data_IF_764615441739
#
_entry.id   IF_764615441739
#
_cell.length_a   1.000
_cell.length_b   1.000
_cell.length_c   1.000
_cell.angle_alpha   90.00
_cell.angle_beta   90.00
_cell.angle_gamma   90.00
#
_symmetry.space_group_name_H-M   'P 1'
#
loop_
_entity.id
_entity.type
_entity.pdbx_description
1 polymer ?
#
# COMPACT_ATOMS: atom_id res chain seq x y z
N UNK A 1 18.56 39.09 -75.25
CA UNK A 1 17.15 37.84 -75.04
C UNK A 1 18.09 36.44 -74.65
N UNK A 2 17.49 36.12 -73.66
CA UNK A 2 17.64 34.65 -72.95
C UNK A 2 18.61 34.90 -71.53
N UNK A 3 18.19 34.69 -70.59
CA UNK A 3 18.25 34.74 -69.12
C UNK A 3 19.28 33.22 -69.19
N UNK A 4 20.15 33.25 -68.24
CA UNK A 4 21.25 31.52 -67.70
C UNK A 4 20.81 32.44 -66.08
N UNK A 5 20.00 31.42 -65.82
CA UNK A 5 19.87 31.17 -64.29
C UNK A 5 20.86 30.29 -63.82
N UNK A 6 21.29 30.81 -62.68
CA UNK A 6 22.71 29.67 -62.14
C UNK A 6 22.01 29.25 -61.25
N UNK A 7 22.15 27.57 -60.75
CA UNK A 7 21.76 26.77 -60.30
C UNK A 7 22.84 25.68 -59.36
N UNK A 8 23.05 26.61 -58.12
CA UNK A 8 24.10 25.58 -57.04
C UNK A 8 23.37 24.37 -56.91
N UNK A 9 24.43 23.83 -56.65
CA UNK A 9 24.63 21.73 -56.76
C UNK A 9 24.43 22.12 -55.36
N UNK A 10 23.37 20.93 -55.33
CA UNK A 10 22.97 20.40 -54.04
C UNK A 10 24.17 19.15 -53.75
N UNK A 11 25.24 19.28 -53.09
CA UNK A 11 25.40 17.74 -52.55
C UNK A 11 24.58 17.09 -51.32
N UNK A 12 24.13 15.30 -51.92
CA UNK A 12 23.28 14.80 -50.99
C UNK A 12 24.74 13.49 -50.97
N UNK A 13 25.00 13.45 -49.53
CA UNK A 13 25.80 12.73 -48.75
C UNK A 13 24.53 11.40 -48.74
N UNK A 14 25.06 10.09 -49.25
CA UNK A 14 24.22 8.92 -48.92
C UNK A 14 25.45 8.57 -48.32
N UNK A 15 24.72 8.02 -46.97
CA UNK A 15 25.83 7.59 -46.19
C UNK A 15 25.22 5.85 -46.30
N UNK A 16 26.04 5.02 -46.63
CA UNK A 16 26.03 3.43 -46.50
C UNK A 16 26.31 3.30 -45.14
N UNK A 17 25.33 3.14 -44.48
CA UNK A 17 25.21 2.04 -43.06
C UNK A 17 25.67 0.63 -43.97
N UNK A 18 26.90 0.20 -43.73
CA UNK A 18 26.86 -1.52 -43.56
C UNK A 18 25.99 -2.07 -42.63
N UNK A 19 24.94 -2.57 -42.10
CA UNK A 19 24.58 -3.64 -41.23
C UNK A 19 25.19 -4.91 -41.57
N UNK A 20 25.94 -5.38 -40.13
CA UNK A 20 26.78 -6.47 -40.31
C UNK A 20 25.69 -7.30 -40.14
N UNK A 21 24.77 -7.88 -40.43
CA UNK A 21 23.45 -8.82 -39.80
C UNK A 21 24.48 -10.04 -39.52
N UNK A 22 24.39 -10.68 -38.13
CA UNK A 22 24.68 -11.49 -37.64
C UNK A 22 23.49 -12.53 -38.06
N UNK A 23 23.73 -12.85 -39.39
CA UNK A 23 23.10 -14.55 -39.95
C UNK A 23 23.21 -15.47 -38.85
N UNK A 24 22.67 -15.71 -37.94
CA UNK A 24 22.63 -17.42 -37.53
C UNK A 24 21.39 -18.01 -38.27
N UNK A 25 21.68 -18.84 -39.79
CA UNK A 25 21.02 -19.84 -39.97
C UNK A 25 19.85 -20.28 -39.16
N UNK A 26 18.93 -19.94 -38.98
CA UNK A 26 17.97 -20.68 -38.75
C UNK A 26 17.50 -21.99 -39.42
N UNK A 27 18.42 -23.07 -38.73
CA UNK A 27 18.01 -24.77 -39.28
C UNK A 27 16.74 -24.98 -38.83
N UNK A 28 15.77 -24.81 -39.91
CA UNK A 28 14.59 -25.47 -39.09
C UNK A 28 14.56 -27.20 -39.14
N UNK A 29 14.35 -27.33 -37.59
CA UNK A 29 14.42 -28.81 -37.70
C UNK A 29 13.16 -29.40 -38.35
N UNK A 30 13.24 -31.08 -37.81
CA UNK A 30 12.17 -31.98 -37.97
C UNK A 30 11.19 -31.43 -36.64
N UNK A 31 9.57 -31.88 -36.65
CA UNK A 31 9.06 -31.38 -35.88
C UNK A 31 7.73 -32.67 -36.16
N UNK A 32 8.18 -33.41 -35.41
CA UNK A 32 6.75 -34.85 -35.67
C UNK A 32 5.86 -34.53 -35.10
N UNK A 33 6.15 -33.79 -33.70
CA UNK A 33 5.12 -33.92 -32.36
C UNK A 33 5.05 -32.21 -31.77
N UNK A 34 3.08 -32.08 -32.09
CA UNK A 34 3.01 -30.60 -31.20
C UNK A 34 2.14 -31.15 -29.95
N UNK A 35 1.97 -30.85 -29.04
CA UNK A 35 1.95 -30.91 -27.71
C UNK A 35 1.08 -30.19 -27.33
N UNK A 36 -0.21 -30.26 -27.23
CA UNK A 36 -1.29 -29.84 -26.60
C UNK A 36 -1.17 -29.56 -25.09
N UNK A 37 -1.59 -28.06 -24.48
CA UNK A 37 -1.56 -27.59 -23.64
C UNK A 37 -0.52 -26.51 -23.28
N UNK A 38 -0.78 -25.51 -21.94
CA UNK A 38 -0.05 -24.54 -21.41
C UNK A 38 -0.11 -24.76 -19.89
N UNK A 39 1.26 -23.65 -19.42
CA UNK A 39 0.98 -23.85 -17.80
C UNK A 39 0.23 -22.77 -17.99
N UNK A 40 -0.70 -23.18 -16.60
CA UNK A 40 -2.14 -22.65 -16.12
C UNK A 40 -1.65 -22.40 -14.48
N UNK A 41 -0.91 -20.96 -14.11
CA UNK A 41 -0.81 -20.63 -13.07
C UNK A 41 -2.03 -20.19 -11.89
N UNK A 42 -2.16 -20.27 -10.65
CA UNK A 42 -3.07 -19.59 -9.54
C UNK A 42 -2.08 -19.65 -8.50
N UNK A 43 -2.83 -18.72 -7.77
CA UNK A 43 -1.80 -18.35 -6.13
C UNK A 43 -2.81 -18.39 -4.82
N UNK A 44 -2.03 -19.05 -4.04
CA UNK A 44 -3.33 -19.24 -2.58
C UNK A 44 -2.59 -18.47 -1.54
N UNK A 45 -3.05 -17.66 -0.50
CA UNK A 45 -3.05 -16.89 0.85
C UNK A 45 -2.35 -18.12 1.53
N UNK A 46 -0.75 -18.14 1.89
CA UNK A 46 -0.71 -19.33 3.16
C UNK A 46 -0.45 -18.72 4.54
N UNK A 47 -1.18 -19.15 5.10
CA UNK A 47 -1.46 -18.31 6.72
C UNK A 47 -2.84 -17.51 6.96
N UNK A 48 -2.88 -16.54 7.24
CA UNK A 48 -3.94 -15.34 7.41
C UNK A 48 -4.03 -14.38 6.49
N UNK A 49 -5.13 -14.03 5.98
CA UNK A 49 -5.58 -12.71 5.53
C UNK A 49 -6.44 -11.95 5.86
N UNK A 50 -6.33 -12.07 7.14
CA UNK A 50 -6.99 -11.07 8.13
C UNK A 50 -6.23 -10.46 8.82
N UNK A 51 -6.36 -9.02 9.10
CA UNK A 51 -5.57 -7.79 9.26
C UNK A 51 -6.32 -6.61 9.91
N UNK A 52 -5.01 -6.24 10.82
CA UNK A 52 -5.40 -4.80 11.51
C UNK A 52 -5.68 -3.97 10.71
N UNK A 53 -6.10 -2.78 10.90
CA UNK A 53 -6.10 -1.22 10.35
C UNK A 53 -4.70 -0.65 10.40
N UNK A 54 -3.75 -0.18 9.89
CA UNK A 54 -2.61 0.47 10.26
C UNK A 54 -1.56 -0.25 10.26
N UNK A 55 -1.59 -2.15 9.91
CA UNK A 55 -0.44 -2.70 10.03
C UNK A 55 0.33 -3.05 8.70
N UNK A 56 1.53 -2.86 8.90
CA UNK A 56 2.34 -3.46 7.85
C UNK A 56 2.71 -4.82 8.05
N UNK A 57 2.21 -5.99 6.97
CA UNK A 57 2.25 -7.18 7.15
C UNK A 57 3.22 -7.54 5.83
N UNK A 58 3.27 -8.91 5.92
CA UNK A 58 4.41 -9.70 4.67
C UNK A 58 2.87 -10.50 4.32
N UNK A 59 1.84 -10.53 3.22
CA UNK A 59 1.51 -11.73 2.85
C UNK A 59 2.61 -12.73 2.02
N UNK A 60 1.88 -13.92 2.55
CA UNK A 60 2.48 -15.17 1.87
C UNK A 60 2.12 -15.81 0.70
N UNK A 61 2.53 -16.13 -0.58
CA UNK A 61 1.62 -16.74 -1.21
C UNK A 61 2.31 -17.95 -1.96
N UNK A 62 1.45 -18.65 -1.83
CA UNK A 62 2.05 -20.01 -2.70
C UNK A 62 1.55 -20.24 -4.41
N UNK A 63 2.30 -20.25 -5.26
CA UNK A 63 1.85 -20.21 -6.94
C UNK A 63 1.88 -21.91 -6.86
N UNK A 64 0.57 -22.18 -7.96
CA UNK A 64 0.39 -23.49 -8.10
C UNK A 64 0.20 -23.39 -9.51
N UNK A 65 0.88 -24.62 -9.88
CA UNK A 65 0.53 -24.76 -12.05
C UNK A 65 -0.23 -25.92 -11.99
N UNK A 66 -1.46 -25.34 -12.63
CA UNK A 66 -2.32 -26.68 -12.75
C UNK A 66 -2.63 -26.73 -14.50
N UNK A 67 -1.11 -26.11 -15.28
CA UNK A 67 -1.54 -26.49 -16.91
C UNK A 67 -0.96 -27.78 -16.93
N UNK A 68 -1.65 -28.32 -17.62
CA UNK A 68 -1.68 -30.00 -17.95
C UNK A 68 -2.19 -29.75 -19.40
N UNK A 69 -1.08 -31.67 -19.73
CA UNK A 69 -1.19 -31.85 -21.03
C UNK A 69 -2.87 -31.98 -21.28
N UNK A 70 -3.09 -31.91 -22.95
CA UNK A 70 -4.09 -31.88 -23.23
C UNK A 70 -4.41 -32.92 -24.82
N UNK A 71 -2.91 -33.07 -25.36
CA UNK A 71 -3.53 -34.17 -26.52
C UNK A 71 -1.66 -33.85 -27.24
N UNK A 72 -1.63 -35.03 -28.21
CA UNK A 72 -0.50 -35.13 -28.92
C UNK A 72 -1.26 -34.97 -30.54
N UNK A 73 -0.78 -33.94 -31.16
CA UNK A 73 -0.95 -33.86 -32.71
C UNK A 73 0.32 -34.59 -33.19
N UNK A 74 0.29 -35.48 -34.31
CA UNK A 74 1.17 -35.81 -34.92
C UNK A 74 1.47 -35.50 -36.38
N UNK A 75 2.40 -34.18 -36.20
CA UNK A 75 2.80 -33.17 -37.34
C UNK A 75 3.36 -34.02 -38.89
N UNK A 76 4.70 -34.97 -38.29
CA UNK A 76 5.22 -35.50 -38.96
C UNK A 76 5.02 -37.17 -39.01
N UNK A 77 5.24 -38.23 -39.76
CA UNK A 77 5.14 -39.53 -39.54
C UNK A 77 6.65 -39.54 -39.70
N UNK A 78 7.59 -40.39 -38.95
CA UNK A 78 8.80 -40.56 -38.87
C UNK A 78 8.51 -41.84 -39.99
N UNK A 79 9.69 -41.87 -40.63
CA UNK A 79 10.69 -42.86 -41.65
C UNK A 79 11.94 -42.96 -41.29
N UNK A 80 12.03 -44.00 -41.20
CA UNK A 80 13.47 -44.83 -40.70
C UNK A 80 13.83 -45.12 -39.33
N UNK A 81 15.13 -45.44 -39.02
CA UNK A 81 15.11 -45.37 -37.33
C UNK A 81 15.74 -44.16 -37.64
N UNK A 82 16.24 -43.38 -38.06
CA UNK A 82 16.58 -42.01 -37.97
C UNK A 82 15.43 -40.74 -37.37
N UNK A 83 14.42 -40.87 -38.08
CA UNK A 83 13.61 -39.59 -37.74
C UNK A 83 12.70 -40.70 -36.67
N UNK A 84 12.46 -41.87 -36.52
CA UNK A 84 12.03 -42.83 -35.31
C UNK A 84 12.79 -42.43 -33.58
N UNK A 85 14.38 -42.11 -34.02
CA UNK A 85 14.71 -41.65 -32.93
C UNK A 85 14.61 -40.59 -32.23
N UNK A 86 14.65 -39.39 -33.74
CA UNK A 86 14.30 -38.42 -33.45
C UNK A 86 13.14 -37.94 -32.79
N UNK A 87 12.16 -38.79 -33.64
CA UNK A 87 10.56 -38.19 -32.74
C UNK A 87 10.41 -38.66 -31.24
N UNK A 88 10.84 -39.98 -30.93
CA UNK A 88 11.31 -40.25 -29.48
C UNK A 88 11.76 -38.97 -28.31
N UNK A 89 12.89 -38.83 -29.35
CA UNK A 89 13.61 -37.56 -28.31
C UNK A 89 12.63 -35.84 -28.21
N UNK A 90 11.78 -35.68 -29.39
CA UNK A 90 11.48 -34.57 -29.48
C UNK A 90 10.13 -35.02 -28.71
N UNK A 91 9.57 -36.19 -28.28
CA UNK A 91 8.41 -36.35 -27.78
C UNK A 91 8.44 -36.03 -25.81
N UNK A 92 9.83 -36.38 -25.63
CA UNK A 92 10.26 -36.40 -24.87
C UNK A 92 10.53 -34.81 -24.03
N UNK A 93 11.13 -33.87 -25.27
CA UNK A 93 11.77 -32.61 -25.00
C UNK A 93 10.07 -31.72 -24.91
N UNK A 94 8.70 -32.24 -25.50
CA UNK A 94 7.43 -31.27 -25.64
C UNK A 94 7.29 -31.33 -24.39
N UNK A 95 7.44 -32.77 -23.87
CA UNK A 95 6.47 -32.72 -22.05
C UNK A 95 6.72 -31.47 -21.20
N UNK A 96 7.78 -30.45 -21.98
CA UNK A 96 8.53 -29.67 -20.86
C UNK A 96 7.42 -28.00 -21.19
N UNK A 97 6.08 -28.47 -22.22
CA UNK A 97 5.51 -27.00 -22.47
C UNK A 97 4.41 -26.52 -21.68
N UNK A 98 4.07 -27.47 -20.21
CA UNK A 98 3.21 -27.00 -19.49
C UNK A 98 3.74 -26.47 -18.40
N UNK A 99 5.09 -26.44 -17.86
CA UNK A 99 6.03 -25.89 -17.38
C UNK A 99 6.38 -24.23 -17.40
N UNK A 100 5.62 -23.46 -16.50
CA UNK A 100 5.87 -22.16 -16.91
C UNK A 100 7.40 -21.94 -16.41
N UNK A 101 8.51 -20.85 -16.71
CA UNK A 101 9.68 -20.26 -16.84
C UNK A 101 9.54 -18.74 -16.37
N UNK A 102 10.51 -18.48 -15.92
CA UNK A 102 10.87 -17.29 -15.30
C UNK A 102 9.27 -16.47 -15.15
N UNK A 103 8.80 -16.76 -14.04
CA UNK A 103 7.76 -16.58 -13.78
C UNK A 103 8.00 -15.10 -12.58
N UNK A 104 7.68 -14.06 -13.12
CA UNK A 104 7.25 -12.34 -12.55
C UNK A 104 5.66 -12.06 -12.17
N UNK A 105 6.21 -12.36 -10.82
CA UNK A 105 4.56 -12.00 -9.99
C UNK A 105 5.16 -10.51 -9.43
N UNK A 106 3.68 -9.91 -9.98
CA UNK A 106 3.79 -8.05 -9.12
C UNK A 106 1.99 -8.37 -8.65
N UNK A 107 2.07 -7.63 -7.61
CA UNK A 107 0.92 -7.88 -6.74
C UNK A 107 0.57 -6.20 -6.88
N UNK A 108 -0.95 -6.05 -6.95
CA UNK A 108 -0.78 -4.69 -7.05
C UNK A 108 -1.98 -4.48 -6.30
N UNK A 109 -2.40 -3.31 -5.80
CA UNK A 109 -4.01 -3.07 -5.65
C UNK A 109 -4.44 -1.67 -5.93
N UNK A 110 -5.77 -1.95 -6.80
CA UNK A 110 -6.55 -0.93 -6.94
C UNK A 110 -7.35 0.22 -5.67
N UNK A 111 -7.28 -0.20 -4.56
CA UNK A 111 -7.59 0.98 -3.55
C UNK A 111 -6.48 1.26 -2.66
N UNK A 112 -7.20 2.63 -2.22
CA UNK A 112 -5.54 3.48 -1.57
C UNK A 112 -5.58 3.48 -0.13
N UNK A 113 -6.64 2.38 0.40
CA UNK A 113 -6.85 2.13 1.82
C UNK A 113 -5.78 1.07 1.91
N UNK A 114 -4.68 0.14 1.06
CA UNK A 114 -3.63 -1.16 0.59
C UNK A 114 -2.59 -0.85 0.11
N UNK A 115 -2.02 -0.17 0.66
CA UNK A 115 -0.58 -0.07 -0.18
C UNK A 115 0.25 -1.14 -0.38
N UNK A 116 0.69 -1.75 -1.63
CA UNK A 116 1.76 -2.53 -1.92
C UNK A 116 3.10 -2.35 -2.07
N UNK A 117 4.00 -2.47 -0.83
CA UNK A 117 5.22 -1.62 -0.69
C UNK A 117 6.71 -2.88 -1.24
N UNK A 118 6.33 -3.86 -1.60
CA UNK A 118 7.16 -4.76 -2.13
C UNK A 118 7.21 -4.56 -3.89
N UNK A 119 8.28 -4.95 -4.63
CA UNK A 119 8.42 -5.15 -6.13
C UNK A 119 7.87 -6.94 -6.36
N UNK A 120 8.74 -6.70 -7.67
CA UNK A 120 8.45 -7.82 -8.25
C UNK A 120 8.93 -9.42 -7.27
N UNK A 121 7.78 -10.28 -7.65
CA UNK A 121 8.60 -11.97 -7.15
C UNK A 121 9.40 -12.85 -7.97
N UNK A 122 10.03 -13.19 -8.13
CA UNK A 122 10.33 -14.45 -9.35
C UNK A 122 10.76 -15.68 -8.79
N UNK A 123 10.06 -16.06 -9.36
CA UNK A 123 9.96 -17.65 -9.12
C UNK A 123 10.85 -18.35 -10.81
N UNK A 124 11.72 -19.34 -10.56
CA UNK A 124 12.76 -19.81 -11.92
C UNK A 124 11.80 -20.49 -12.90
N UNK A 125 11.19 -21.99 -12.38
CA UNK A 125 10.41 -22.32 -13.06
C UNK A 125 9.43 -23.02 -12.38
N UNK A 126 7.87 -23.03 -12.97
CA UNK A 126 7.38 -24.04 -11.98
C UNK A 126 6.40 -25.50 -13.44
N UNK A 127 6.88 -26.23 -12.81
CA UNK A 127 6.16 -27.32 -13.73
C UNK A 127 4.39 -27.79 -13.03
N UNK A 128 4.17 -28.15 -14.26
CA UNK A 128 2.98 -29.12 -14.29
C UNK A 128 2.50 -29.97 -12.95
N UNK A 129 1.51 -29.56 -11.82
CA UNK A 129 0.94 -30.59 -11.34
C UNK A 129 1.97 -29.74 -9.69
N UNK A 130 3.03 -28.52 -9.55
CA UNK A 130 4.20 -28.18 -8.58
C UNK A 130 3.59 -26.82 -8.07
N UNK A 131 4.08 -26.54 -6.58
CA UNK A 131 3.54 -25.68 -5.49
C UNK A 131 5.03 -25.07 -5.69
N UNK A 132 4.81 -23.82 -4.85
CA UNK A 132 6.82 -23.22 -5.02
C UNK A 132 6.95 -24.14 -3.53
N UNK A 133 8.19 -24.31 -3.85
CA UNK A 133 8.87 -24.60 -2.64
C UNK A 133 8.85 -23.78 -1.30
N UNK A 134 9.16 -22.45 -1.36
CA UNK A 134 8.91 -21.53 -0.87
C UNK A 134 7.71 -20.32 -1.20
N UNK A 135 6.81 -20.06 -0.15
CA UNK A 135 5.88 -18.88 -1.01
C UNK A 135 6.69 -17.67 -0.97
N UNK A 136 6.01 -16.66 -2.43
CA UNK A 136 6.63 -15.91 -2.51
C UNK A 136 6.43 -14.92 -1.37
N UNK A 137 6.41 -13.80 -1.61
CA UNK A 137 6.52 -12.61 -0.22
C UNK A 137 5.87 -11.23 -0.85
N UNK A 138 4.89 -10.52 -0.48
CA UNK A 138 4.81 -9.19 -0.82
C UNK A 138 4.25 -8.45 0.66
N UNK A 139 4.94 -7.32 0.96
CA UNK A 139 4.84 -6.06 2.23
C UNK A 139 3.72 -5.38 1.73
N UNK A 140 2.86 -5.42 1.99
CA UNK A 140 1.46 -4.63 2.27
C UNK A 140 1.11 -4.00 3.41
N UNK A 141 0.73 -2.22 3.51
CA UNK A 141 0.54 -1.68 3.92
C UNK A 141 -1.20 -1.32 4.41
N UNK A 142 -1.29 -1.54 5.33
CA UNK A 142 -3.29 -1.07 5.51
C UNK A 142 -3.24 0.45 6.31
N UNK A 143 -3.93 1.17 5.85
CA UNK A 143 -4.23 2.76 5.98
C UNK A 143 -4.88 2.57 7.65
N UNK A 144 -4.28 3.23 8.27
CA UNK A 144 -4.96 3.45 9.38
C UNK A 144 -6.65 3.61 9.86
N UNK A 145 -7.03 4.43 9.18
CA UNK A 145 -9.04 4.46 8.76
C UNK A 145 -9.23 3.95 8.20
N UNK A 146 -8.31 2.45 7.46
CA UNK A 146 -9.36 1.89 6.29
C UNK A 146 -10.56 1.08 7.34
N UNK A 147 -11.60 1.37 6.09
CA UNK A 147 -12.38 0.82 6.32
C UNK A 147 -12.59 -1.18 6.49
N UNK A 148 -13.24 -1.97 7.53
CA UNK A 148 -13.27 -2.83 7.46
C UNK A 148 -14.00 -3.66 6.15
N UNK A 149 -13.42 -4.79 5.94
CA UNK A 149 -14.40 -5.31 4.35
C UNK A 149 -13.41 -6.31 3.98
N UNK A 150 -13.59 -6.83 2.45
CA UNK A 150 -12.72 -7.35 1.64
C UNK A 150 -11.69 -6.69 0.64
N UNK A 151 -11.04 -6.48 0.57
CA UNK A 151 -10.07 -5.95 -0.39
C UNK A 151 -9.57 -7.13 -1.24
N UNK A 152 -9.88 -6.58 -2.76
CA UNK A 152 -8.98 -7.96 -3.42
C UNK A 152 -7.98 -7.01 -4.54
N UNK A 153 -6.47 -7.89 -3.95
CA UNK A 153 -5.38 -7.35 -4.71
C UNK A 153 -5.57 -8.09 -5.63
N UNK A 154 -4.91 -7.67 -7.18
CA UNK A 154 -4.22 -8.44 -8.06
C UNK A 154 -3.14 -8.46 -8.21
N UNK A 155 -2.97 -9.95 -8.45
CA UNK A 155 -1.79 -10.79 -8.56
C UNK A 155 -1.41 -10.84 -10.24
N UNK A 156 -0.52 -10.08 -10.85
CA UNK A 156 -0.31 -10.52 -12.28
C UNK A 156 1.00 -11.12 -12.42
N UNK A 157 0.85 -11.97 -13.07
CA UNK A 157 1.59 -13.35 -13.06
C UNK A 157 2.25 -13.00 -15.32
N UNK A 158 3.57 -13.03 -15.27
CA UNK A 158 3.86 -12.90 -16.63
C UNK A 158 5.17 -14.17 -16.64
N UNK A 159 5.09 -15.03 -17.46
CA UNK A 159 6.30 -16.34 -17.42
C UNK A 159 6.17 -16.54 -19.01
N UNK A 160 7.27 -16.78 -19.14
CA UNK A 160 7.06 -17.85 -20.37
C UNK A 160 7.56 -18.93 -20.54
N UNK A 161 6.90 -20.06 -21.63
CA UNK A 161 6.94 -21.00 -21.76
C UNK A 161 7.15 -21.95 -23.22
N UNK A 162 7.77 -23.30 -23.36
CA UNK A 162 8.38 -23.96 -24.11
C UNK A 162 6.43 -24.18 -25.14
N UNK A 163 6.66 -23.42 -26.11
CA UNK A 163 5.62 -23.62 -27.22
C UNK A 163 5.83 -24.94 -28.17
N UNK A 164 7.27 -25.00 -28.68
CA UNK A 164 7.29 -25.94 -29.44
C UNK A 164 8.81 -26.26 -29.43
N UNK A 165 9.37 -27.47 -29.72
CA UNK A 165 10.49 -28.03 -29.65
C UNK A 165 11.09 -28.59 -30.81
N UNK A 166 11.98 -28.11 -32.40
CA UNK A 166 12.56 -28.75 -33.19
C UNK A 166 13.38 -29.68 -33.27
N UNK A 167 14.21 -30.74 -33.64
CA UNK A 167 15.06 -31.72 -33.34
C UNK A 167 15.72 -32.02 -34.91
N UNK A 168 17.03 -31.80 -34.81
CA UNK A 168 17.63 -32.49 -36.06
C UNK A 168 19.02 -33.57 -35.58
N UNK A 169 19.54 -34.45 -36.44
CA UNK A 169 20.62 -35.03 -36.33
C UNK A 169 21.52 -35.12 -37.45
N UNK A 170 22.25 -35.55 -37.70
CA UNK A 170 23.37 -35.74 -38.48
C UNK A 170 22.80 -37.61 -39.33
N UNK A 171 22.73 -38.13 -38.54
CA UNK A 171 22.79 -39.59 -38.60
C UNK A 171 22.61 -40.19 -37.12
N UNK A 172 22.14 -41.72 -37.52
CA UNK A 172 21.46 -42.84 -36.53
C UNK A 172 22.73 -43.97 -36.14
N UNK A 173 23.46 -44.02 -34.84
CA UNK A 173 24.21 -45.21 -35.04
C UNK A 173 23.58 -46.37 -34.31
N UNK A 174 23.29 -47.28 -35.16
CA UNK A 174 22.41 -48.18 -35.08
C UNK A 174 23.25 -49.29 -34.09
N UNK A 175 24.66 -49.56 -33.61
CA UNK A 175 25.15 -50.09 -33.02
C UNK A 175 25.31 -49.45 -31.36
N UNK A 176 25.18 -47.95 -31.18
CA UNK A 176 25.30 -47.25 -29.75
C UNK A 176 23.98 -47.10 -29.56
N UNK A 177 22.59 -47.29 -30.76
CA UNK A 177 21.34 -46.94 -30.76
C UNK A 177 21.33 -45.06 -30.02
N UNK A 178 22.28 -44.70 -30.20
CA UNK A 178 22.46 -43.06 -30.22
C UNK A 178 22.65 -41.88 -31.85
N UNK A 179 21.59 -41.00 -31.42
CA UNK A 179 21.68 -39.67 -32.69
C UNK A 179 23.20 -39.06 -32.93
N UNK A 180 23.44 -39.05 -33.54
CA UNK A 180 24.88 -38.26 -33.88
C UNK A 180 24.86 -36.64 -34.11
N UNK A 181 25.53 -35.96 -33.95
CA UNK A 181 24.92 -34.65 -34.06
C UNK A 181 23.76 -34.03 -33.65
N UNK A 182 23.58 -34.70 -32.70
CA UNK A 182 21.88 -34.08 -32.17
C UNK A 182 21.77 -32.36 -31.78
N UNK A 183 20.63 -31.64 -32.28
CA UNK A 183 20.44 -30.44 -31.96
C UNK A 183 18.73 -30.20 -31.75
N UNK A 184 18.65 -28.96 -31.12
CA UNK A 184 17.40 -28.81 -30.63
C UNK A 184 17.20 -26.58 -30.63
N UNK A 185 15.97 -26.93 -31.41
CA UNK A 185 15.70 -25.35 -31.36
C UNK A 185 14.24 -25.50 -30.80
N UNK A 186 14.69 -24.52 -29.66
CA UNK A 186 13.43 -24.53 -28.75
C UNK A 186 12.05 -22.57 -29.29
N UNK A 187 11.26 -22.81 -29.66
CA UNK A 187 10.41 -21.73 -29.52
C UNK A 187 9.58 -20.94 -28.08
N UNK A 188 10.11 -19.85 -27.93
CA UNK A 188 9.33 -19.96 -26.38
C UNK A 188 8.19 -18.44 -26.96
N UNK A 189 7.08 -18.46 -26.03
CA UNK A 189 6.21 -17.74 -25.99
C UNK A 189 5.45 -17.07 -24.67
N UNK A 190 5.50 -16.08 -24.23
CA UNK A 190 4.96 -15.29 -23.42
C UNK A 190 3.30 -15.10 -22.85
N UNK A 191 3.12 -15.57 -21.67
CA UNK A 191 1.96 -15.90 -21.09
C UNK A 191 1.37 -14.59 -19.91
N UNK A 192 0.34 -14.34 -20.20
CA UNK A 192 0.55 -13.04 -18.48
C UNK A 192 -1.00 -13.89 -18.36
N UNK A 193 -1.08 -14.15 -16.56
CA UNK A 193 -1.85 -14.39 -16.01
C UNK A 193 -2.57 -13.68 -14.67
N UNK A 194 -3.67 -13.68 -14.44
CA UNK A 194 -4.23 -12.51 -13.36
C UNK A 194 -4.92 -12.94 -12.47
N UNK A 195 -4.68 -13.20 -10.89
CA UNK A 195 -5.16 -13.41 -9.64
C UNK A 195 -5.96 -12.77 -8.85
N UNK A 196 -6.83 -12.69 -8.43
CA UNK A 196 -7.65 -11.86 -7.40
C UNK A 196 -6.98 -12.79 -5.85
N UNK A 197 -6.12 -11.79 -5.27
CA UNK A 197 -5.82 -12.12 -3.94
C UNK A 197 -6.62 -11.35 -2.52
N UNK A 198 -7.48 -11.73 -2.37
CA UNK A 198 -8.43 -11.43 -0.76
C UNK A 198 -8.02 -11.08 0.10
N UNK A 199 -7.69 -10.13 0.77
CA UNK A 199 -7.46 -9.81 1.75
C UNK A 199 -8.58 -9.52 2.58
N UNK A 200 -8.37 -9.38 4.26
CA UNK A 200 -9.68 -8.43 4.92
C UNK A 200 -9.38 -7.88 6.22
N UNK A 201 -9.65 -6.76 6.11
CA UNK A 201 -9.38 -5.40 7.19
C UNK A 201 -10.81 -6.08 8.27
N UNK A 202 -10.38 -6.09 9.38
CA UNK A 202 -11.35 -6.78 10.75
C UNK A 202 -11.61 -5.38 10.75
N UNK A 203 -13.41 -5.93 11.51
CA UNK A 203 -14.22 -4.88 11.90
C UNK A 203 -13.68 -4.43 13.01
N UNK A 204 -13.68 -2.97 13.66
CA UNK A 204 -13.26 -2.74 15.17
C UNK A 204 -14.15 -1.01 15.08
N UNK A 205 -13.93 -0.95 16.39
CA UNK A 205 -14.26 0.42 16.66
C UNK A 205 -13.16 1.23 16.19
N UNK A 206 -12.85 2.58 15.83
CA UNK A 206 -11.98 3.84 15.44
C UNK A 206 -12.50 5.40 15.63
N UNK A 207 -11.62 5.88 15.96
CA UNK A 207 -12.08 7.41 16.47
C UNK A 207 -10.98 7.69 15.86
N UNK A 208 -11.75 9.32 15.38
CA UNK A 208 -11.46 10.60 15.25
C UNK A 208 -11.97 11.85 15.78
N UNK A 209 -10.83 12.69 16.12
CA UNK A 209 -11.49 14.00 16.21
C UNK A 209 -11.71 15.08 15.13
N UNK A 210 -12.81 15.25 15.46
CA UNK A 210 -14.32 15.92 14.34
C UNK A 210 -13.64 17.57 14.46
N UNK A 211 -13.57 17.98 15.78
CA UNK A 211 -13.71 19.69 16.09
C UNK A 211 -12.99 19.50 17.26
N UNK A 212 -12.42 21.28 17.83
CA UNK A 212 -11.67 21.28 19.01
C UNK A 212 -11.85 22.29 18.88
N UNK A 213 -12.58 23.16 20.24
CA UNK A 213 -12.65 24.59 20.29
C UNK A 213 -11.57 24.98 21.44
N UNK A 214 -10.86 25.44 22.01
CA UNK A 214 -9.93 26.05 23.02
C UNK A 214 -9.74 27.69 22.54
N UNK A 215 -9.57 28.16 24.37
CA UNK A 215 -9.18 29.35 23.96
C UNK A 215 -8.37 29.56 25.27
N UNK A 216 -7.01 29.42 25.55
CA UNK A 216 -5.93 28.93 26.38
C UNK A 216 -5.61 30.10 27.08
N UNK A 217 -5.08 31.05 27.69
CA UNK A 217 -3.88 31.93 27.81
C UNK A 217 -2.95 31.55 29.31
N UNK A 218 -2.04 31.98 28.84
CA UNK A 218 -0.47 31.98 29.92
C UNK A 218 -0.99 32.33 31.57
N UNK A 219 -0.79 31.38 32.07
CA UNK A 219 -1.15 31.51 33.66
C UNK A 219 -2.66 31.02 33.56
N UNK A 220 -3.30 30.98 32.91
CA UNK A 220 -4.98 30.63 33.05
C UNK A 220 -5.25 29.18 33.87
N UNK A 221 -6.36 29.71 34.77
CA UNK A 221 -6.42 27.93 35.72
C UNK A 221 -8.05 27.65 35.49
N UNK A 222 -8.79 26.31 35.12
CA UNK A 222 -9.40 25.77 34.66
C UNK A 222 -9.91 26.36 33.00
N UNK A 223 -8.88 26.25 32.31
CA UNK A 223 -9.21 27.00 31.14
C UNK A 223 -9.73 25.37 30.33
N UNK A 224 -11.08 26.15 29.74
CA UNK A 224 -11.77 24.91 29.01
C UNK A 224 -11.25 24.16 27.26
N UNK A 225 -11.04 22.87 27.25
CA UNK A 225 -11.08 22.34 25.90
C UNK A 225 -12.07 21.46 25.03
N UNK A 226 -12.99 22.01 24.44
CA UNK A 226 -14.46 21.37 23.63
C UNK A 226 -13.46 20.61 22.71
N UNK A 227 -13.88 18.66 22.81
CA UNK A 227 -13.51 17.91 21.90
C UNK A 227 -14.78 17.26 21.39
N UNK A 228 -14.97 17.05 20.07
CA UNK A 228 -15.83 15.81 19.57
C UNK A 228 -15.35 14.85 18.64
N UNK A 229 -15.31 13.49 19.61
CA UNK A 229 -14.75 12.32 18.95
C UNK A 229 -16.03 11.95 18.90
N UNK A 230 -15.68 11.13 17.46
CA UNK A 230 -16.36 10.54 16.34
C UNK A 230 -16.09 8.97 16.41
N UNK A 231 -16.76 7.91 16.59
CA UNK A 231 -16.70 6.61 16.20
C UNK A 231 -16.28 6.11 14.33
N UNK A 232 -15.80 6.12 13.55
CA UNK A 232 -15.42 5.89 12.49
C UNK A 232 -15.34 4.83 12.17
N UNK A 233 -15.31 3.47 13.11
CA UNK A 233 -15.41 2.42 12.39
C UNK A 233 -16.60 1.78 12.65
N UNK A 234 -16.85 0.56 12.76
CA UNK A 234 -17.91 -0.11 12.18
C UNK A 234 -18.51 -0.90 13.44
N UNK A 235 -18.12 -0.97 14.29
CA UNK A 235 -18.11 -1.59 16.18
C UNK A 235 -18.33 -0.59 16.53
N UNK A 236 -19.80 -0.43 17.21
CA UNK A 236 -20.11 0.03 18.62
C UNK A 236 -19.31 -0.45 19.61
N UNK A 237 -19.13 0.88 20.40
CA UNK A 237 -18.55 0.84 21.99
C UNK A 237 -19.39 0.93 23.51
N UNK A 238 -19.13 0.27 24.29
CA UNK A 238 -19.80 0.77 25.59
C UNK A 238 -18.38 1.52 26.57
N UNK A 239 -18.97 2.15 27.82
CA UNK A 239 -18.12 2.43 28.92
C UNK A 239 -16.96 3.87 28.03
N UNK A 240 -17.02 4.42 26.73
CA UNK A 240 -16.07 5.30 26.31
C UNK A 240 -15.55 6.15 27.60
N UNK A 241 -14.09 6.08 27.44
CA UNK A 241 -13.81 7.53 28.58
C UNK A 241 -12.72 7.82 27.86
N UNK A 242 -12.68 9.21 27.61
CA UNK A 242 -11.83 9.56 26.64
C UNK A 242 -10.51 9.94 27.82
N UNK A 243 -9.21 10.24 27.27
CA UNK A 243 -8.09 10.41 28.54
C UNK A 243 -7.11 11.58 28.28
N UNK A 244 -7.41 12.66 28.48
CA UNK A 244 -5.60 13.28 28.19
C UNK A 244 -4.71 12.47 28.76
N UNK A 245 -3.42 12.76 28.10
CA UNK A 245 -1.31 12.46 28.18
C UNK A 245 -1.34 14.04 28.44
N UNK A 246 -1.31 14.45 29.40
CA UNK A 246 -1.04 16.10 29.41
C UNK A 246 0.55 15.98 30.29
N UNK A 247 1.17 17.04 29.51
CA UNK A 247 2.80 17.33 29.90
C UNK A 247 2.16 19.07 30.37
N UNK A 248 3.74 19.64 30.40
CA UNK A 248 3.91 21.09 30.50
C UNK A 248 4.01 21.25 28.99
N UNK A 249 2.88 22.72 29.39
CA UNK A 249 3.55 23.36 30.49
C UNK A 249 1.59 23.38 30.86
N UNK A 250 1.00 22.12 30.68
CA UNK A 250 -0.54 21.82 30.98
C UNK A 250 -0.37 21.21 32.13
N UNK A 251 -1.51 21.23 33.26
CA UNK A 251 -1.75 20.61 34.15
C UNK A 251 -3.49 20.30 34.54
N UNK A 252 -3.87 18.78 34.94
CA UNK A 252 -5.20 19.26 35.10
C UNK A 252 -5.47 18.25 36.38
N UNK A 253 -6.51 18.41 37.13
CA UNK A 253 -6.96 17.83 38.24
C UNK A 253 -8.04 16.34 37.90
N UNK A 254 -8.46 16.76 36.73
CA UNK A 254 -9.65 15.80 35.89
C UNK A 254 -9.11 15.82 34.28
N UNK A 255 -8.42 14.74 33.85
CA UNK A 255 -8.32 14.42 32.92
C UNK A 255 -8.89 13.72 31.76
N UNK A 256 -10.06 13.12 32.35
CA UNK A 256 -10.79 12.08 31.96
C UNK A 256 -12.30 12.60 31.86
N UNK A 257 -13.06 12.31 30.42
CA UNK A 257 -14.24 12.33 30.39
C UNK A 257 -15.02 11.27 29.48
N UNK A 258 -16.21 11.32 30.35
CA UNK A 258 -16.80 10.18 29.83
C UNK A 258 -17.80 10.04 28.18
N UNK A 259 -17.61 9.59 27.80
CA UNK A 259 -18.20 9.65 26.42
C UNK A 259 -19.87 8.72 26.34
N UNK A 260 -19.13 7.31 27.34
CA UNK A 260 -20.35 6.05 27.13
C UNK A 260 -20.19 4.99 25.86
N UNK A 261 -21.22 4.98 25.53
CA UNK A 261 -22.11 4.15 24.40
C UNK A 261 -21.35 5.41 22.72
N UNK A 262 -20.58 4.30 22.04
CA UNK A 262 -20.64 5.34 20.76
C UNK A 262 -20.62 4.32 19.60
N UNK A 263 -22.22 4.54 19.01
CA UNK A 263 -22.45 3.46 17.72
C UNK A 263 -21.22 4.07 16.67
N UNK A 264 -21.29 3.44 15.70
CA UNK A 264 -20.63 3.69 14.28
C UNK A 264 -21.32 4.76 13.63
N UNK A 265 -20.33 6.12 13.34
CA UNK A 265 -20.74 7.46 12.86
C UNK A 265 -21.42 7.96 13.99
N UNK A 266 -21.52 7.62 15.34
CA UNK A 266 -21.87 8.86 16.29
C UNK A 266 -20.99 9.72 16.08
N UNK A 267 -20.75 10.48 16.98
CA UNK A 267 -20.18 11.77 17.56
C UNK A 267 -20.51 12.35 19.34
N UNK A 268 -19.22 12.70 19.81
CA UNK A 268 -19.92 13.33 21.22
C UNK A 268 -18.80 14.15 21.95
N UNK A 269 -19.78 14.98 22.24
CA UNK A 269 -18.82 16.50 22.25
C UNK A 269 -18.24 16.13 24.26
N UNK A 270 -17.15 16.40 24.31
CA UNK A 270 -16.92 16.65 25.95
C UNK A 270 -16.09 17.53 26.08
N UNK A 271 -15.91 18.22 27.76
CA UNK A 271 -15.19 19.39 28.10
C UNK A 271 -13.96 18.63 28.96
N UNK A 272 -12.67 19.17 28.55
CA UNK A 272 -11.68 18.31 29.54
C UNK A 272 -10.90 20.24 30.08
N UNK A 273 -10.81 20.44 31.80
CA UNK A 273 -10.33 21.22 32.07
C UNK A 273 -8.90 21.33 32.51
N UNK A 274 -7.86 22.12 32.07
CA UNK A 274 -6.29 22.31 32.18
C UNK A 274 -5.89 23.67 32.78
N UNK A 275 -5.36 24.02 33.27
CA UNK A 275 -4.74 24.98 33.92
C UNK A 275 -2.80 25.14 32.86
N UNK A 276 -2.81 26.14 33.13
CA UNK A 276 -1.82 26.82 31.49
C UNK A 276 -0.67 27.27 32.66
N UNK A 277 0.75 26.86 33.03
CA UNK A 277 1.47 27.52 33.88
C UNK A 277 2.10 29.08 32.88
N UNK A 278 2.32 29.67 34.16
CA UNK A 278 2.63 31.13 33.87
C UNK A 278 3.50 31.16 33.16
N UNK A 279 4.29 30.85 32.89
CA UNK A 279 5.98 30.74 32.06
C UNK A 279 5.77 29.68 30.85
N UNK A 280 4.57 29.65 31.09
CA UNK A 280 3.55 28.70 29.31
C UNK A 280 4.24 29.83 28.30
N UNK A 281 4.73 29.29 27.01
CA UNK A 281 5.12 30.18 25.78
C UNK A 281 4.21 30.22 25.07
N UNK A 282 3.61 31.53 24.75
CA UNK A 282 2.45 31.37 23.35
C UNK A 282 2.79 30.72 22.15
N UNK A 283 2.29 30.02 21.98
CA UNK A 283 2.22 29.02 20.85
C UNK A 283 0.84 28.02 20.24
N UNK A 284 0.56 27.51 19.63
CA UNK A 284 0.20 25.98 19.61
C UNK A 284 1.02 24.92 19.97
N UNK A 285 0.30 23.98 20.88
CA UNK A 285 0.55 22.92 20.86
C UNK A 285 -0.52 21.78 20.77
N UNK A 286 0.00 20.42 20.75
CA UNK A 286 -0.54 19.12 20.67
C UNK A 286 -0.75 18.37 21.74
N UNK A 287 -1.94 17.87 22.35
CA UNK A 287 -2.23 17.64 23.82
C UNK A 287 -2.61 16.00 22.77
N UNK A 288 -2.11 14.81 23.13
CA UNK A 288 -2.37 13.85 23.32
C UNK A 288 -3.39 12.78 23.57
N UNK A 289 -4.66 12.26 23.00
CA UNK A 289 -5.58 11.83 23.70
C UNK A 289 -5.70 10.60 23.28
N UNK A 290 -6.13 9.58 24.32
CA UNK A 290 -7.01 8.05 23.73
C UNK A 290 -8.25 8.05 24.17
N UNK A 291 -9.13 7.03 24.07
CA UNK A 291 -10.11 6.55 24.36
C UNK A 291 -10.09 5.11 25.11
N UNK A 292 -10.69 4.53 26.10
CA UNK A 292 -10.88 3.58 26.90
C UNK A 292 -12.07 3.25 26.70
N UNK A 293 -12.23 2.03 26.01
CA UNK A 293 -13.73 1.49 25.84
C UNK A 293 -13.99 0.23 26.27
N UNK A 294 -15.30 -0.57 26.20
CA UNK A 294 -15.12 -1.73 26.15
C UNK A 294 -16.03 -2.23 25.26
N UNK A 295 -14.80 -3.28 23.79
CA UNK A 295 -15.56 -3.17 23.00
C UNK A 295 -16.82 -4.13 22.86
N UNK A 296 -17.11 -4.61 21.61
CA UNK A 296 -18.55 -6.05 21.04
C UNK A 296 -17.99 -7.52 22.19
N UNK A 297 -16.60 -7.72 21.99
CA UNK A 297 -16.55 -9.13 22.96
C UNK A 297 -16.33 -9.07 24.85
N UNK A 298 -16.88 -7.88 24.79
CA UNK A 298 -16.57 -7.21 26.54
C UNK A 298 -15.21 -6.76 26.83
N UNK A 299 -14.02 -6.86 26.35
CA UNK A 299 -12.73 -6.28 26.42
C UNK A 299 -12.36 -4.96 26.58
N UNK A 300 -11.44 -4.72 27.15
CA UNK A 300 -11.47 -3.37 27.78
C UNK A 300 -10.05 -3.23 26.62
N UNK A 301 -10.23 -1.98 25.94
CA UNK A 301 -9.37 -1.94 24.84
C UNK A 301 -9.23 -0.17 24.95
N UNK A 302 -7.88 0.33 24.64
CA UNK A 302 -7.50 1.86 24.73
C UNK A 302 -7.00 2.37 22.75
N UNK A 303 -7.42 3.34 22.51
CA UNK A 303 -7.69 3.19 21.01
C UNK A 303 -5.95 3.85 20.63
N UNK A 304 -5.76 3.77 19.09
CA UNK A 304 -5.07 4.70 19.27
C UNK A 304 -4.67 6.22 19.40
N UNK A 305 -4.01 6.58 19.77
CA UNK A 305 -3.74 8.27 20.47
C UNK A 305 -3.85 9.27 19.33
N UNK A 306 -4.77 9.99 19.52
CA UNK A 306 -5.08 11.48 18.41
C UNK A 306 -4.62 12.36 19.13
N UNK A 307 -4.29 13.19 18.53
CA UNK A 307 -3.65 14.74 18.76
C UNK A 307 -5.22 16.23 18.63
N UNK A 308 -4.47 16.34 20.03
CA UNK A 308 -6.17 17.48 19.68
C UNK A 308 -4.73 19.20 20.17
N UNK A 309 -5.04 19.55 18.65
CA UNK A 309 -4.52 21.30 18.48
C UNK A 309 -4.93 21.82 19.53
N UNK A 310 -4.44 22.52 20.39
CA UNK A 310 -4.41 24.05 21.49
C UNK A 310 -3.88 24.97 21.00
N UNK A 311 -4.15 26.15 21.18
CA UNK A 311 -3.67 27.11 21.29
C UNK A 311 -3.19 28.45 22.45
N UNK A 312 -2.58 28.53 22.67
CA UNK A 312 -2.13 29.11 23.60
C UNK A 312 -1.42 30.25 23.71
N UNK A 313 -2.79 31.91 24.22
CA UNK A 313 -2.20 33.22 23.96
C UNK A 313 -1.74 33.59 24.81
N UNK A 314 -0.87 34.65 25.10
CA UNK A 314 -0.38 35.55 25.95
C UNK A 314 -1.68 35.77 26.77
N UNK A 315 -0.87 35.90 28.13
CA UNK A 315 -1.68 36.42 29.40
C UNK A 315 -2.53 37.75 29.27
N UNK A 316 -3.43 37.44 29.64
CA UNK A 316 -4.34 38.38 29.50
C UNK A 316 -4.25 39.36 30.62
N UNK A 317 -3.35 40.72 30.20
CA UNK A 317 -3.35 41.63 31.09
C UNK A 317 -4.91 42.24 31.73
N UNK A 318 -4.75 42.18 33.31
CA UNK A 318 -6.14 42.22 34.00
C UNK A 318 -6.40 44.16 33.90
N UNK A 319 -7.34 44.62 33.95
CA UNK A 319 -7.29 46.29 33.91
C UNK A 319 -8.26 46.77 35.05
N UNK A 320 -7.86 45.67 36.13
CA UNK A 320 -8.67 46.26 37.33
C UNK A 320 -7.82 47.32 37.75
N UNK A 321 -6.61 46.87 37.90
CA UNK A 321 -5.36 47.95 38.56
C UNK A 321 -5.51 49.21 38.01
N UNK A 322 -5.71 49.11 36.94
CA UNK A 322 -5.45 50.84 36.01
C UNK A 322 -6.88 51.23 36.22
N UNK A 323 -7.80 50.53 36.26
CA UNK A 323 -9.64 51.26 36.40
C UNK A 323 -9.51 51.83 37.98
N UNK A 324 -8.74 51.23 38.63
CA UNK A 324 -9.11 51.13 40.00
C UNK A 324 -8.04 52.73 40.41
N UNK A 325 -7.00 52.73 40.01
CA UNK A 325 -6.49 53.40 39.79
C UNK A 325 -7.03 54.89 39.36
N UNK A 326 -7.21 54.58 38.09
CA UNK A 326 -8.54 56.15 37.75
C UNK A 326 -9.63 56.47 38.55
N UNK A 327 -10.49 55.64 39.30
CA UNK A 327 -11.27 55.93 40.53
C UNK A 327 -10.90 56.49 41.44
N UNK A 328 -9.51 56.20 41.72
CA UNK A 328 -8.72 56.65 42.90
C UNK A 328 -8.90 58.17 42.66
N UNK A 329 -7.85 58.37 41.66
CA UNK A 329 -7.60 59.53 40.88
C UNK A 329 -8.79 60.39 40.86
N UNK A 330 -10.05 60.04 40.44
CA UNK A 330 -11.58 60.86 40.87
C UNK A 330 -12.01 61.23 41.65
N UNK A 331 -11.89 60.00 42.61
CA UNK A 331 -12.78 60.19 44.07
C UNK A 331 -11.57 61.64 44.78
N UNK A 332 -10.36 61.68 44.53
CA UNK A 332 -9.46 62.58 44.60
C UNK A 332 -9.52 64.02 44.43
N UNK A 333 -9.82 63.91 43.18
CA UNK A 333 -9.50 65.22 42.22
C UNK A 333 -11.43 65.94 43.06
N UNK A 334 -12.52 65.07 43.00
CA UNK A 334 -13.73 65.19 43.49
C UNK A 334 -13.98 65.60 44.91
N UNK A 335 -13.14 65.01 45.86
CA UNK A 335 -13.13 65.34 47.36
C UNK A 335 -12.06 66.52 47.38
N UNK A 336 -11.45 66.96 46.41
CA UNK A 336 -10.55 68.70 46.43
C UNK A 336 -11.66 69.19 46.03
N UNK A 337 -12.35 69.13 44.87
CA UNK A 337 -13.24 70.31 44.70
C UNK A 337 -14.43 70.44 45.71
N UNK A 338 -15.00 69.49 46.32
CA UNK A 338 -15.90 69.58 47.28
C UNK A 338 -15.44 69.95 48.61
N UNK A 339 -14.59 70.02 48.69
CA UNK A 339 -13.56 70.80 49.99
C UNK A 339 -13.36 72.15 49.76
N UNK A 340 -12.95 72.58 48.54
CA UNK A 340 -12.37 73.92 48.14
C UNK A 340 -13.89 74.53 47.99
N UNK A 341 -14.77 74.31 47.58
CA UNK A 341 -16.10 74.68 47.51
C UNK A 341 -16.69 74.92 49.24
N UNK A 342 -16.71 74.13 49.80
CA UNK A 342 -17.55 74.09 51.04
C UNK A 342 -16.21 75.49 52.22
N UNK A 343 -14.88 75.73 51.51
CA UNK A 343 -14.18 77.25 52.11
C UNK A 343 -14.55 78.10 51.91
N UNK A 344 -15.62 78.22 50.55
CA UNK A 344 -16.16 79.37 49.91
C UNK A 344 -17.55 79.88 50.27
N UNK A 345 -17.96 78.80 51.02
CA UNK A 345 -19.98 79.11 51.25
C UNK A 345 -19.70 79.56 52.96
#
# INVERSE_FOLDING_TARGET
>A
MKARLAVLGLIALISLASSQDNYIPLVSGDNFWTMEGSPSLTATVTGTNEFDRGDTVTLYLDLINYGRFMGFKKDKTPDGALDQALAGEEQKLEQAKTTAIGIKATLNSDNDQIEVQSGDQVVEALKSGAKTANPIKFSIKIAKHAPAGRYNLTLDLRYDYQYNVEVDASSFNRETNSLVGFRTSYWYQKKNETVAIPIIVKRKADFQITDVESRLSVGQKKGQIEVIYQNIGEDPVQDGIARLSIFKPFTSTDDQAYLGELKPGEAKKVVFRVDVDTDATPKEYGINSEIKYTDVRGDTIISESMKIPVTVYPAQRSMLIPALAVLAVIALSGGYIYRRNKKKA
#
